data_IF_712917471132
#
_entry.id   IF_712917471132
#
_cell.length_a   1.000
_cell.length_b   1.000
_cell.length_c   1.000
_cell.angle_alpha   90.00
_cell.angle_beta   90.00
_cell.angle_gamma   90.00
#
_symmetry.space_group_name_H-M   'P 1'
#
loop_
_entity.id
_entity.type
_entity.pdbx_description
1 polymer ?
#
# COMPACT_ATOMS: atom_id res chain seq x y z
N UNK A 1 18.63 -7.37 2.54
CA UNK A 1 17.03 -7.41 2.26
C UNK A 1 16.68 -7.85 0.75
N UNK A 2 15.74 -8.34 0.21
CA UNK A 2 15.02 -8.80 -1.15
C UNK A 2 15.55 -7.42 -1.91
N UNK A 3 15.29 -6.48 -1.53
CA UNK A 3 15.16 -5.06 -2.09
C UNK A 3 16.41 -4.82 -2.59
N UNK A 4 17.28 -5.22 -1.66
CA UNK A 4 18.77 -4.44 -2.34
C UNK A 4 19.23 -5.69 -3.07
N UNK A 5 19.22 -7.06 -3.15
CA UNK A 5 19.76 -7.93 -3.76
C UNK A 5 19.51 -7.99 -5.13
N UNK A 6 17.77 -7.23 -5.39
CA UNK A 6 17.20 -7.32 -6.80
C UNK A 6 16.92 -5.69 -7.37
N UNK A 7 18.03 -4.80 -7.08
CA UNK A 7 17.43 -2.98 -6.62
C UNK A 7 16.76 -3.10 -8.18
N UNK A 8 17.81 -3.53 -9.53
CA UNK A 8 17.24 -3.21 -10.53
C UNK A 8 15.68 -3.60 -11.14
N UNK A 9 15.43 -4.85 -10.59
CA UNK A 9 14.44 -5.73 -10.79
C UNK A 9 13.49 -4.58 -10.07
N UNK A 10 13.49 -4.57 -9.33
CA UNK A 10 12.64 -3.13 -8.06
C UNK A 10 12.47 -1.95 -8.79
N UNK A 11 13.53 -1.17 -9.30
CA UNK A 11 13.27 0.03 -10.67
C UNK A 11 12.82 -0.55 -11.61
N UNK A 12 12.66 -1.51 -12.45
CA UNK A 12 12.16 -1.90 -13.68
C UNK A 12 10.41 -2.14 -12.75
N UNK A 13 10.32 -2.80 -12.12
CA UNK A 13 9.21 -2.81 -12.02
C UNK A 13 8.17 -1.60 -11.59
N UNK A 14 8.79 -0.78 -10.73
CA UNK A 14 8.29 0.73 -10.53
C UNK A 14 7.91 1.02 -11.10
N UNK A 15 9.03 1.31 -12.54
CA UNK A 15 8.68 2.08 -13.15
C UNK A 15 8.08 1.79 -14.73
N UNK A 16 7.41 0.47 -14.73
CA UNK A 16 6.76 0.10 -15.70
C UNK A 16 5.20 0.23 -15.39
N UNK A 17 4.80 0.22 -13.88
CA UNK A 17 3.80 0.07 -12.68
C UNK A 17 3.50 1.59 -12.96
N UNK A 18 4.46 2.85 -12.57
CA UNK A 18 4.39 4.51 -12.73
C UNK A 18 3.56 4.55 -13.63
N UNK A 19 3.95 4.12 -14.89
CA UNK A 19 3.62 4.25 -16.25
C UNK A 19 2.31 3.69 -16.26
N UNK A 20 2.05 2.40 -16.02
CA UNK A 20 0.70 2.21 -15.84
C UNK A 20 -0.23 2.85 -15.14
N UNK A 21 -0.01 3.51 -14.26
CA UNK A 21 -0.68 4.34 -12.85
C UNK A 21 -1.18 5.28 -13.47
N UNK A 22 -0.05 6.30 -14.17
CA UNK A 22 0.23 7.95 -14.81
C UNK A 22 -0.82 7.96 -16.05
N UNK A 23 -0.90 6.46 -17.08
CA UNK A 23 -1.97 6.42 -18.28
C UNK A 23 -3.12 6.72 -17.59
N UNK A 24 -3.51 5.68 -16.70
CA UNK A 24 -4.87 4.92 -16.05
C UNK A 24 -5.35 6.03 -15.42
N UNK A 25 -4.60 7.04 -14.81
CA UNK A 25 -5.07 8.10 -14.56
C UNK A 25 -6.47 9.51 -15.26
N UNK A 26 -5.75 8.91 -16.26
CA UNK A 26 -6.41 10.18 -17.25
C UNK A 26 -7.44 9.74 -18.61
N UNK A 27 -7.23 8.67 -18.84
CA UNK A 27 -8.65 7.56 -19.43
C UNK A 27 -9.51 6.89 -19.12
N UNK A 28 -10.53 7.03 -17.90
CA UNK A 28 -10.88 6.21 -16.65
C UNK A 28 -11.85 5.04 -17.62
N UNK A 29 -12.26 5.16 -19.01
CA UNK A 29 -13.32 4.11 -19.41
C UNK A 29 -11.99 3.45 -20.31
N UNK A 30 -11.64 3.37 -20.36
CA UNK A 30 -10.39 3.19 -21.59
C UNK A 30 -9.55 2.26 -20.06
N UNK A 31 -8.66 2.75 -19.46
CA UNK A 31 -8.57 1.88 -18.22
C UNK A 31 -9.58 1.42 -17.47
N UNK A 32 -10.34 1.38 -16.99
CA UNK A 32 -11.04 0.41 -16.72
C UNK A 32 -11.70 -1.07 -17.47
N UNK A 33 -11.57 -0.64 -19.48
CA UNK A 33 -12.00 -1.66 -20.16
C UNK A 33 -10.51 -2.87 -20.06
N UNK A 34 -9.68 -1.98 -20.03
CA UNK A 34 -8.59 -3.17 -19.76
C UNK A 34 -8.24 -3.93 -18.50
N UNK A 35 -8.52 -3.29 -17.66
CA UNK A 35 -8.45 -4.19 -15.90
C UNK A 35 -9.67 -5.10 -16.58
N UNK A 36 -10.69 -4.97 -17.31
CA UNK A 36 -12.17 -5.76 -16.98
C UNK A 36 -11.44 -7.17 -18.31
N UNK A 37 -11.05 -6.78 -19.46
CA UNK A 37 -10.19 -7.66 -20.27
C UNK A 37 -9.43 -8.33 -19.99
N UNK A 38 -8.15 -7.72 -19.33
CA UNK A 38 -6.87 -8.34 -18.29
C UNK A 38 -7.60 -9.63 -17.13
N UNK A 39 -8.63 -8.97 -16.68
CA UNK A 39 -8.82 -9.89 -15.77
C UNK A 39 -9.41 -11.42 -16.44
N UNK A 40 -10.06 -11.14 -17.12
CA UNK A 40 -10.87 -12.18 -17.85
C UNK A 40 -9.68 -13.35 -18.77
N UNK A 41 -8.64 -12.43 -19.30
CA UNK A 41 -7.65 -13.28 -20.06
C UNK A 41 -6.68 -13.29 -19.33
N UNK A 42 -5.85 -13.23 -17.91
CA UNK A 42 -4.88 -13.42 -17.55
C UNK A 42 -5.31 -14.00 -16.53
N UNK A 43 -6.70 -13.69 -15.66
CA UNK A 43 -6.88 -14.14 -14.51
C UNK A 43 -8.03 -15.39 -14.45
N UNK A 44 -8.58 -15.08 -15.54
CA UNK A 44 -10.32 -16.09 -16.21
C UNK A 44 -11.43 -15.71 -15.20
N UNK A 45 -11.05 -14.30 -14.74
CA UNK A 45 -12.19 -13.58 -14.21
C UNK A 45 -13.23 -13.20 -14.89
N UNK A 46 -14.28 -13.44 -15.09
CA UNK A 46 -15.30 -12.75 -15.85
C UNK A 46 -16.82 -12.02 -14.93
N UNK A 47 -16.43 -11.81 -13.74
CA UNK A 47 -17.16 -10.99 -12.75
C UNK A 47 -17.10 -9.57 -12.41
N UNK A 48 -16.06 -8.98 -13.26
CA UNK A 48 -15.88 -7.62 -13.47
C UNK A 48 -17.22 -7.16 -14.15
N UNK A 49 -18.07 -6.25 -13.42
CA UNK A 49 -18.81 -5.19 -14.03
C UNK A 49 -18.09 -3.86 -14.57
N UNK A 50 -18.66 -3.98 -16.19
CA UNK A 50 -17.39 -2.43 -16.68
C UNK A 50 -18.20 -1.56 -16.21
N UNK A 51 -19.32 -0.65 -15.98
CA UNK A 51 -20.15 -0.16 -15.76
C UNK A 51 -19.22 0.45 -14.26
N UNK A 52 -18.83 -0.35 -13.28
CA UNK A 52 -18.59 -0.51 -12.22
C UNK A 52 -17.24 -0.22 -11.91
N UNK A 53 -16.41 -0.81 -13.09
CA UNK A 53 -15.41 -0.30 -12.85
C UNK A 53 -14.94 0.70 -13.27
N UNK A 54 -15.65 1.72 -14.31
CA UNK A 54 -15.51 2.73 -14.98
C UNK A 54 -15.78 4.33 -13.88
N UNK A 55 -16.91 3.47 -13.06
CA UNK A 55 -17.48 4.31 -12.25
C UNK A 55 -16.32 4.80 -10.89
N UNK A 56 -15.56 3.32 -10.18
CA UNK A 56 -14.49 3.54 -9.54
C UNK A 56 -13.27 4.19 -9.95
N UNK A 57 -12.80 3.98 -11.40
CA UNK A 57 -11.81 4.39 -12.15
C UNK A 57 -11.90 5.88 -12.51
N UNK A 58 -13.17 6.60 -12.53
CA UNK A 58 -13.48 8.24 -12.71
C UNK A 58 -13.51 9.06 -10.95
N UNK A 59 -13.75 7.44 -10.09
CA UNK A 59 -13.67 8.25 -8.55
C UNK A 59 -12.52 7.85 -7.80
N UNK A 60 -10.98 7.32 -8.68
CA UNK A 60 -10.26 6.73 -7.78
C UNK A 60 -9.00 7.52 -8.55
N UNK A 61 -9.13 7.36 -9.88
CA UNK A 61 -7.92 8.41 -10.87
C UNK A 61 -7.36 9.09 -10.48
N UNK A 62 -8.24 10.55 -10.18
CA UNK A 62 -7.53 11.50 -9.29
C UNK A 62 -6.76 11.38 -7.94
N UNK A 63 -6.63 10.40 -7.15
CA UNK A 63 -6.05 10.15 -6.30
C UNK A 63 -5.07 9.49 -6.53
N UNK A 64 -4.43 8.74 -7.98
CA UNK A 64 -3.00 7.55 -7.73
C UNK A 64 -2.11 8.92 -8.08
N UNK A 65 -2.11 10.13 -8.62
CA UNK A 65 -1.06 10.80 -8.74
C UNK A 65 -1.28 12.09 -7.57
N UNK A 66 0.62 12.27 -6.79
CA UNK A 66 0.89 13.50 -6.37
C UNK A 66 0.69 14.59 -6.60
N UNK A 67 0.82 15.72 -6.41
CA UNK A 67 0.78 17.21 -6.84
C UNK A 67 1.16 17.61 -7.71
N UNK A 68 2.61 16.99 -8.64
CA UNK A 68 3.49 16.38 -9.77
C UNK A 68 3.37 15.68 -11.03
N UNK A 69 1.56 15.27 -10.60
CA UNK A 69 1.43 13.81 -11.27
C UNK A 69 2.62 12.62 -11.44
N UNK A 70 3.20 12.35 -10.44
CA UNK A 70 3.81 11.26 -10.20
C UNK A 70 2.86 10.56 -9.22
N UNK A 71 3.04 8.90 -9.59
CA UNK A 71 2.57 7.44 -8.61
C UNK A 71 3.24 7.07 -7.69
N UNK A 72 2.89 6.65 -6.86
CA UNK A 72 3.69 6.34 -5.55
C UNK A 72 4.61 6.36 -4.69
N UNK A 73 5.34 7.83 -4.72
CA UNK A 73 5.86 8.11 -4.18
C UNK A 73 5.24 8.76 -2.25
N UNK A 74 6.20 8.21 -1.41
CA UNK A 74 5.75 8.56 -0.10
C UNK A 74 6.29 9.33 0.94
N UNK A 75 5.76 10.14 1.65
CA UNK A 75 5.96 11.69 2.47
C UNK A 75 5.93 11.21 3.52
N UNK A 76 7.64 11.30 4.48
CA UNK A 76 7.12 11.49 5.80
C UNK A 76 6.32 12.13 6.48
N UNK A 77 5.78 13.45 6.25
CA UNK A 77 4.16 13.50 6.61
C UNK A 77 3.46 12.87 7.18
N UNK A 78 3.00 12.29 5.31
CA UNK A 78 1.93 10.93 6.03
C UNK A 78 2.40 9.77 6.90
N UNK A 79 3.26 9.20 6.63
CA UNK A 79 3.52 8.35 8.06
C UNK A 79 3.88 9.19 9.14
N UNK A 80 4.21 10.39 9.36
CA UNK A 80 4.11 10.60 10.85
C UNK A 80 2.85 11.01 11.37
N UNK A 81 1.88 11.36 10.56
CA UNK A 81 0.47 11.23 10.94
C UNK A 81 -0.06 9.91 11.09
N UNK A 82 0.40 9.25 10.01
CA UNK A 82 -0.38 7.85 10.92
C UNK A 82 0.25 6.94 12.18
N UNK A 83 1.57 7.21 12.24
CA UNK A 83 1.67 7.30 13.47
C UNK A 83 1.90 7.98 15.14
N UNK A 84 1.40 8.96 14.75
CA UNK A 84 0.74 9.78 15.77
C UNK A 84 -0.32 9.28 15.65
N UNK A 85 -1.88 8.82 15.02
CA UNK A 85 -2.88 8.64 15.02
C UNK A 85 -2.42 7.09 15.51
N UNK A 86 -1.81 6.33 15.18
CA UNK A 86 -1.49 4.54 16.41
C UNK A 86 -1.08 5.34 17.97
N UNK A 87 -0.44 5.68 18.08
CA UNK A 87 0.12 6.20 19.10
C UNK A 87 -0.90 6.55 20.17
N UNK A 88 -1.70 7.83 19.34
CA UNK A 88 -3.02 8.28 20.39
C UNK A 88 -4.19 7.03 20.32
N UNK A 89 -4.19 6.25 19.97
CA UNK A 89 -5.52 5.15 19.74
C UNK A 89 -4.77 3.70 20.75
N UNK A 90 -3.58 3.65 20.76
CA UNK A 90 -2.50 2.91 21.74
C UNK A 90 -2.32 1.89 21.08
N UNK A 91 -1.96 1.80 19.27
CA UNK A 91 -2.02 0.76 18.57
C UNK A 91 -0.86 0.86 18.77
N UNK A 92 0.50 1.86 18.49
CA UNK A 92 1.28 1.44 18.28
C UNK A 92 2.12 0.17 19.24
N UNK A 93 2.33 -0.67 19.10
CA UNK A 93 2.91 -1.85 19.73
C UNK A 93 3.90 -2.91 19.10
N UNK A 94 4.14 -4.27 20.12
CA UNK A 94 4.83 -4.92 19.77
C UNK A 94 4.76 -5.60 18.80
N UNK A 95 3.70 -6.39 18.81
CA UNK A 95 2.89 -7.60 18.30
C UNK A 95 2.39 -7.63 17.04
N UNK A 96 2.50 -8.02 16.03
CA UNK A 96 1.97 -8.08 14.62
C UNK A 96 1.02 -9.15 15.02
N UNK A 97 -0.36 -8.90 13.63
CA UNK A 97 -0.86 -10.10 13.60
C UNK A 97 -0.66 -11.36 13.08
N UNK A 98 -0.79 -12.32 13.72
CA UNK A 98 -0.38 -13.82 12.66
C UNK A 98 -1.81 -14.85 13.37
N UNK A 99 -1.53 -15.50 12.50
CA UNK A 99 -2.38 -16.59 12.14
C UNK A 99 -1.84 -17.83 12.57
N UNK A 100 -0.39 -17.89 12.99
CA UNK A 100 0.56 -18.84 13.70
C UNK A 100 1.51 -18.02 14.67
N UNK A 101 0.76 -17.46 15.85
CA UNK A 101 1.47 -16.56 16.71
C UNK A 101 2.90 -17.42 17.61
N UNK A 102 3.68 -16.18 17.40
CA UNK A 102 4.83 -16.82 17.97
C UNK A 102 4.87 -15.85 19.66
N UNK A 103 4.82 -16.56 20.60
CA UNK A 103 5.13 -16.05 21.83
C UNK A 103 5.81 -15.24 22.32
N UNK A 104 5.75 -14.00 22.84
CA UNK A 104 6.78 -12.80 22.64
C UNK A 104 6.74 -12.17 21.61
N UNK A 105 6.28 -12.07 19.99
CA UNK A 105 6.17 -11.78 19.32
C UNK A 105 4.98 -11.05 18.29
N UNK A 106 3.91 -11.99 18.34
CA UNK A 106 2.76 -11.93 17.66
C UNK A 106 1.34 -12.24 18.07
N UNK A 107 0.15 -11.88 17.94
CA UNK A 107 -0.96 -12.66 18.53
C UNK A 107 -2.08 -12.95 17.56
N UNK A 108 -2.98 -13.29 18.05
CA UNK A 108 -3.66 -14.07 16.86
C UNK A 108 -5.00 -12.30 16.48
N UNK A 109 -5.37 -12.21 16.01
CA UNK A 109 -6.58 -10.88 15.18
C UNK A 109 -7.28 -10.65 17.21
N UNK A 110 -7.70 -11.74 17.86
CA UNK A 110 -8.76 -11.95 18.57
C UNK A 110 -7.80 -11.67 19.87
N UNK A 111 -6.22 -11.88 20.36
CA UNK A 111 -5.89 -11.66 21.10
C UNK A 111 -5.03 -10.48 21.18
N UNK A 112 -5.14 -9.42 19.75
CA UNK A 112 -4.98 -8.21 19.86
C UNK A 112 -5.92 -7.36 20.49
N UNK A 113 -7.19 -7.61 19.68
CA UNK A 113 -8.59 -7.44 20.22
C UNK A 113 -9.01 -6.85 21.82
N UNK A 114 -8.63 -8.35 22.35
CA UNK A 114 -8.65 -8.66 23.75
C UNK A 114 -7.42 -7.75 24.16
N UNK A 115 -6.51 -7.21 23.78
CA UNK A 115 -5.44 -6.48 24.56
C UNK A 115 -4.21 -7.17 24.68
N UNK A 116 -3.62 -8.45 24.10
CA UNK A 116 -2.76 -8.83 23.88
C UNK A 116 -1.76 -8.40 22.58
N UNK A 117 -1.21 -7.03 22.81
CA UNK A 117 -0.46 -6.45 22.03
C UNK A 117 0.51 -6.09 22.30
N UNK A 118 1.40 -6.78 23.18
CA UNK A 118 2.83 -6.20 23.59
C UNK A 118 3.18 -5.48 24.64
N UNK A 119 4.11 -4.49 23.84
CA UNK A 119 4.39 -3.50 25.26
C UNK A 119 4.41 -1.95 24.06
N UNK A 120 3.98 -1.12 24.28
CA UNK A 120 4.17 0.20 24.03
C UNK A 120 4.78 0.49 23.01
N UNK A 121 4.90 1.07 22.00
CA UNK A 121 6.39 1.46 21.30
C UNK A 121 6.23 2.83 21.72
N UNK A 122 7.46 3.59 22.02
CA UNK A 122 6.80 4.92 22.15
C UNK A 122 7.54 5.46 20.47
N UNK A 123 6.43 6.70 20.53
CA UNK A 123 6.08 7.29 19.34
C UNK A 123 7.48 8.23 18.89
N UNK A 124 8.27 8.27 19.67
CA UNK A 124 9.77 9.17 19.46
C UNK A 124 10.97 7.94 19.50
N UNK A 125 10.44 7.05 19.64
CA UNK A 125 11.81 6.18 19.11
C UNK A 125 11.44 5.28 17.64
N UNK A 126 10.04 6.08 17.24
CA UNK A 126 9.98 5.08 15.46
C UNK A 126 9.81 6.48 14.79
N UNK A 127 10.89 6.53 13.46
CA UNK A 127 11.44 7.48 12.65
C UNK A 127 10.39 6.98 11.17
N UNK A 128 9.92 7.92 10.98
CA UNK A 128 9.11 7.94 9.46
C UNK A 128 9.62 7.31 7.95
N UNK A 129 10.74 7.76 8.30
CA UNK A 129 11.88 7.47 7.04
C UNK A 129 12.74 6.12 7.07
N UNK A 130 12.33 5.63 9.09
CA UNK A 130 12.91 4.03 8.68
C UNK A 130 11.75 3.53 8.16
N UNK A 131 10.73 3.25 7.73
CA UNK A 131 9.49 2.70 7.34
C UNK A 131 9.02 2.83 5.55
N UNK A 132 9.93 3.36 5.16
CA UNK A 132 9.45 3.81 3.62
C UNK A 132 10.65 3.90 2.98
N UNK A 133 10.65 3.77 1.57
CA UNK A 133 11.72 4.17 1.00
C UNK A 133 11.31 4.77 -0.28
N UNK A 134 11.77 5.80 -1.09
CA UNK A 134 11.43 6.55 -2.45
C UNK A 134 12.84 5.93 -3.52
N UNK A 135 13.90 5.44 -2.74
CA UNK A 135 15.24 4.89 -3.30
C UNK A 135 15.12 4.29 -4.94
N UNK A 136 14.01 3.53 -4.83
CA UNK A 136 13.72 2.56 -6.21
C UNK A 136 12.25 3.77 -7.24
N UNK A 137 12.63 4.78 -7.08
CA UNK A 137 12.03 5.76 -7.92
C UNK A 137 13.10 6.51 -8.78
N UNK A 138 14.29 6.41 -8.71
CA UNK A 138 15.29 7.14 -9.41
C UNK A 138 15.92 6.31 -10.28
#
# INVERSE_FOLDING_TARGET
ATLDARADDVRAFLAATAEGYEWAAAPPEEAARELVEGARELCGDDSLDLEMCVRSQRKLGPAYLDGHGKWGRQTSERWNAYLDWLDKEGLLTTYANSRQPVKGQSATLDGLRTGDVGERIPRDQVRAEAIFTNEYFE
#
